data_IF_161073561117
#
_entry.id   IF_161073561117
#
_cell.length_a   1.000
_cell.length_b   1.000
_cell.length_c   1.000
_cell.angle_alpha   90.00
_cell.angle_beta   90.00
_cell.angle_gamma   90.00
#
_symmetry.space_group_name_H-M   'P 1'
#
loop_
_entity.id
_entity.type
_entity.pdbx_description
1 polymer ?
#
# COMPACT_ATOMS: atom_id res chain seq x y z
N UNK A 1 -3.39 -0.17 6.92
CA UNK A 1 -4.70 0.09 6.68
C UNK A 1 -5.31 1.17 7.12
N UNK A 2 -6.21 1.70 6.25
CA UNK A 2 -6.98 2.83 6.32
C UNK A 2 -7.25 3.68 4.94
N UNK A 3 -8.27 4.76 5.26
CA UNK A 3 -9.33 5.12 4.18
C UNK A 3 -8.44 5.98 2.95
N UNK A 4 -9.08 6.01 1.74
CA UNK A 4 -8.77 6.85 0.69
C UNK A 4 -8.08 8.08 1.12
N UNK A 5 -6.80 8.79 0.66
CA UNK A 5 -6.51 9.68 0.72
C UNK A 5 -5.54 10.10 2.32
N UNK A 6 -5.31 9.00 3.27
CA UNK A 6 -4.98 8.92 4.27
C UNK A 6 -3.16 9.45 4.48
N UNK A 7 -2.74 9.38 3.20
CA UNK A 7 -1.13 9.33 3.02
C UNK A 7 -0.54 8.21 3.02
N UNK A 8 -1.14 7.22 2.36
CA UNK A 8 -0.23 5.70 2.89
C UNK A 8 0.80 5.88 1.86
N UNK A 9 0.98 5.96 0.70
CA UNK A 9 1.57 5.75 -0.23
C UNK A 9 2.44 6.63 0.01
N UNK A 10 2.10 7.79 0.39
CA UNK A 10 2.82 9.14 1.04
C UNK A 10 3.79 9.03 1.73
N UNK A 11 3.50 8.24 3.24
CA UNK A 11 4.19 7.93 3.97
C UNK A 11 5.27 6.95 3.74
N UNK A 12 5.14 5.63 2.88
CA UNK A 12 6.02 4.60 2.50
C UNK A 12 7.29 5.36 1.73
N UNK A 13 6.51 6.35 0.79
CA UNK A 13 8.04 6.81 -0.25
C UNK A 13 9.03 7.63 0.65
N UNK A 14 8.92 8.08 1.68
CA UNK A 14 9.32 8.89 2.74
C UNK A 14 10.57 7.51 3.24
N UNK A 15 10.16 6.56 3.64
CA UNK A 15 10.84 5.37 3.89
C UNK A 15 11.47 4.82 2.92
N UNK A 16 11.20 4.53 1.95
CA UNK A 16 11.83 3.74 0.78
C UNK A 16 11.83 4.51 -0.26
N UNK A 17 13.36 4.60 -0.24
CA UNK A 17 14.06 5.20 -1.77
C UNK A 17 13.74 4.36 -2.60
N UNK A 18 13.43 3.09 -2.99
CA UNK A 18 12.96 2.09 -3.91
C UNK A 18 11.40 2.07 -3.92
N UNK A 19 10.92 2.79 -2.90
CA UNK A 19 9.22 3.04 -3.47
C UNK A 19 9.87 4.24 -4.93
N UNK A 20 9.98 3.26 -5.90
CA UNK A 20 9.27 4.22 -7.10
C UNK A 20 7.62 4.16 -6.84
N UNK A 21 7.97 5.83 -6.98
CA UNK A 21 6.81 7.01 -6.77
C UNK A 21 6.69 6.94 -8.78
N UNK A 22 6.22 6.16 -9.49
CA UNK A 22 6.28 5.66 -10.75
C UNK A 22 5.65 7.35 -11.07
N UNK A 23 6.40 7.56 -12.16
CA UNK A 23 5.63 8.79 -12.50
C UNK A 23 4.42 9.50 -13.27
N UNK A 24 3.40 8.24 -13.07
CA UNK A 24 2.13 8.20 -13.16
C UNK A 24 1.93 8.73 -11.84
N UNK A 25 1.50 9.49 -11.61
CA UNK A 25 0.42 9.92 -10.01
C UNK A 25 -1.14 9.94 -10.62
N UNK A 26 -1.53 8.89 -10.77
CA UNK A 26 -3.13 8.18 -10.37
C UNK A 26 -2.59 7.59 -9.12
N UNK A 27 -2.75 8.49 -7.78
CA UNK A 27 -3.16 8.28 -6.40
C UNK A 27 -4.47 6.82 -6.59
N UNK A 28 -4.20 5.63 -7.71
CA UNK A 28 -4.84 4.68 -7.33
C UNK A 28 -4.17 3.15 -7.72
N UNK A 29 -3.61 3.21 -5.68
CA UNK A 29 -3.39 1.78 -5.69
C UNK A 29 -4.65 1.02 -5.86
N UNK A 30 -4.38 0.61 -6.96
CA UNK A 30 -5.95 0.06 -7.43
C UNK A 30 -4.82 -1.90 -7.09
N UNK A 31 -4.01 -2.20 -6.49
CA UNK A 31 -3.74 -3.03 -5.87
C UNK A 31 -2.59 -2.87 -5.03
N UNK A 32 -2.35 -4.32 -4.25
CA UNK A 32 -1.35 -4.19 -3.14
C UNK A 32 0.46 -4.22 -3.56
N UNK A 33 0.87 -3.71 -2.80
CA UNK A 33 2.30 -3.75 -3.11
C UNK A 33 3.27 -3.70 -1.89
N UNK A 34 4.32 -4.01 -2.52
CA UNK A 34 5.55 -4.66 -1.03
C UNK A 34 6.96 -3.45 -1.28
N UNK A 35 7.21 -2.82 0.01
CA UNK A 35 8.22 -1.83 -0.09
C UNK A 35 9.43 -2.34 0.67
N UNK A 36 10.42 -3.06 0.89
CA UNK A 36 11.33 -3.23 1.79
C UNK A 36 12.14 -1.80 1.76
N UNK A 37 12.46 -1.69 3.02
CA UNK A 37 13.80 -0.65 3.52
C UNK A 37 14.85 -1.66 4.22
N UNK A 38 15.60 -0.90 4.63
CA UNK A 38 16.42 -1.34 5.60
C UNK A 38 16.87 0.13 6.84
N UNK A 39 16.58 -0.15 7.72
CA UNK A 39 16.80 1.06 8.90
C UNK A 39 17.35 0.27 10.46
N UNK A 40 18.08 0.81 10.85
CA UNK A 40 18.65 0.24 11.75
C UNK A 40 19.20 -0.92 12.19
N UNK A 41 19.06 -1.55 11.08
CA UNK A 41 19.90 -2.96 10.85
C UNK A 41 18.96 -3.96 11.09
N UNK A 42 17.42 -3.62 10.70
CA UNK A 42 16.63 -4.09 9.95
C UNK A 42 16.34 -4.35 8.90
N UNK A 43 15.47 -5.39 8.19
CA UNK A 43 14.69 -5.62 7.36
C UNK A 43 13.34 -5.14 7.38
N UNK A 44 12.79 -4.03 6.72
CA UNK A 44 11.55 -4.07 7.24
C UNK A 44 10.38 -3.71 5.61
N UNK A 45 9.40 -4.42 6.32
CA UNK A 45 8.56 -4.46 4.64
C UNK A 45 7.38 -3.83 4.93
N UNK A 46 7.17 -2.42 3.88
CA UNK A 46 5.98 -1.86 3.82
C UNK A 46 4.83 -2.15 3.02
N UNK A 47 4.10 -3.07 3.52
CA UNK A 47 2.62 -3.04 2.48
C UNK A 47 1.89 -1.96 2.18
N UNK A 48 1.85 -1.64 1.01
CA UNK A 48 0.99 -0.39 0.17
C UNK A 48 -0.77 -1.20 0.00
N UNK A 49 -1.45 -0.58 0.57
CA UNK A 49 -2.64 -1.83 0.34
C UNK A 49 -3.74 -0.31 -0.18
N UNK A 50 -4.53 -0.30 -1.19
CA UNK A 50 -5.92 0.05 -1.23
C UNK A 50 -6.43 0.61 0.33
N UNK A 51 -7.53 2.10 -0.41
CA UNK A 51 -8.14 3.10 0.74
C UNK A 51 -9.34 1.55 1.34
N UNK A 52 -9.61 1.43 2.39
CA UNK A 52 -10.78 1.89 2.75
C UNK A 52 -11.82 3.05 1.82
N UNK A 53 -13.34 3.17 2.09
CA UNK A 53 -14.16 3.96 2.02
C UNK A 53 -13.24 4.51 0.51
N UNK A 54 -13.32 3.53 -0.97
CA UNK A 54 -12.86 3.73 -2.40
C UNK A 54 -14.52 4.30 -2.69
N UNK A 55 -14.56 5.49 -3.40
CA UNK A 55 -15.67 6.31 -3.97
C UNK A 55 -16.16 4.80 -5.14
N UNK A 56 -15.62 3.69 -5.51
CA UNK A 56 -15.75 2.83 -6.65
C UNK A 56 -15.99 1.84 -6.14
N UNK A 57 -15.29 1.19 -4.56
CA UNK A 57 -15.72 -0.18 -4.59
C UNK A 57 -15.63 -0.50 -3.08
N UNK A 58 -16.75 -1.63 -2.82
CA UNK A 58 -16.46 -1.94 -0.98
C UNK A 58 -15.90 -2.13 -0.36
N UNK A 59 -15.61 -1.71 1.09
CA UNK A 59 -14.40 -1.93 1.84
C UNK A 59 -14.47 -3.51 2.49
N UNK A 60 -15.81 -4.50 1.80
CA UNK A 60 -15.48 -5.88 1.79
C UNK A 60 -14.88 -6.63 0.54
N UNK A 61 -14.80 -5.72 -0.36
CA UNK A 61 -13.78 -6.09 -1.49
C UNK A 61 -12.84 -6.27 -1.15
N UNK A 62 -12.22 -4.61 -0.99
CA UNK A 62 -10.76 -4.18 -0.54
C UNK A 62 -10.24 -5.15 0.45
N UNK A 63 -11.12 -5.99 1.42
CA UNK A 63 -10.54 -6.77 3.13
C UNK A 63 -10.65 -8.04 2.35
N UNK A 64 -11.28 -8.66 1.08
CA UNK A 64 -10.82 -9.88 0.66
C UNK A 64 -9.50 -9.69 -0.20
N UNK A 65 -9.62 -8.74 -0.89
CA UNK A 65 -8.43 -8.79 -1.48
C UNK A 65 -6.89 -8.59 -0.70
N UNK A 66 -6.83 -7.87 0.33
CA UNK A 66 -6.14 -7.53 1.36
C UNK A 66 -6.16 -9.71 2.02
N UNK A 67 -7.32 -9.95 2.43
CA UNK A 67 -7.02 -11.36 3.00
C UNK A 67 -6.21 -12.58 1.90
N UNK A 68 -7.05 -12.50 1.02
CA UNK A 68 -7.04 -13.28 -0.28
C UNK A 68 -4.77 -13.18 -0.40
N UNK A 69 -4.48 -11.85 -0.26
CA UNK A 69 -2.80 -11.52 -0.96
C UNK A 69 -1.93 -12.22 0.57
N UNK A 70 -2.52 -12.00 1.37
CA UNK A 70 -1.86 -12.41 2.63
C UNK A 70 -1.42 -14.04 2.91
N UNK A 71 -2.65 -15.02 2.15
CA UNK A 71 -2.99 -16.02 2.32
C UNK A 71 -2.05 -16.80 1.20
N UNK A 72 -1.66 -15.73 0.15
CA UNK A 72 0.01 -16.06 -0.40
C UNK A 72 0.84 -15.82 -0.46
N UNK A 73 1.15 -15.15 0.66
CA UNK A 73 2.82 -14.74 1.29
C UNK A 73 3.10 -16.55 1.93
#
# INVERSE_FOLDING_TARGET
MGVTGAGKSKFISHLSKTAVVGDDIKSCTTSISIHATFLDGLNIYLIDTPGFDDTTRPDTEILREIAVWLKKL
#
